data_IF_214541784866
#
_entry.id   IF_214541784866
#
_cell.length_a   1.000
_cell.length_b   1.000
_cell.length_c   1.000
_cell.angle_alpha   90.00
_cell.angle_beta   90.00
_cell.angle_gamma   90.00
#
_symmetry.space_group_name_H-M   'P 1'
#
loop_
_entity.id
_entity.type
_entity.pdbx_description
1 polymer ?
#
# COMPACT_ATOMS: atom_id res chain seq x y z
N UNK A 1 -0.58 32.38 9.09
CA UNK A 1 -1.10 31.55 8.10
C UNK A 1 -1.46 30.39 8.43
N UNK A 2 -2.57 30.07 7.86
CA UNK A 2 -3.63 28.82 7.74
C UNK A 2 -2.57 27.89 7.20
N UNK A 3 -2.15 26.79 8.38
CA UNK A 3 -1.33 25.29 7.70
C UNK A 3 -1.96 24.64 7.53
N UNK A 4 -3.09 24.35 6.05
CA UNK A 4 -3.61 23.39 5.47
C UNK A 4 -2.31 21.97 5.77
N UNK A 5 -2.84 21.11 7.55
CA UNK A 5 -2.08 20.07 7.61
C UNK A 5 -3.08 19.02 6.82
N UNK A 6 -2.29 18.66 5.50
CA UNK A 6 -3.27 17.58 4.46
C UNK A 6 -2.78 16.25 4.80
N UNK A 7 -2.92 15.16 5.18
CA UNK A 7 -2.36 14.26 5.35
C UNK A 7 -1.54 13.38 4.27
N UNK A 8 -1.88 13.87 3.39
CA UNK A 8 -1.47 13.26 1.96
C UNK A 8 0.61 14.18 1.41
N UNK A 9 0.47 15.33 2.42
CA UNK A 9 1.71 15.76 2.10
C UNK A 9 3.06 15.22 3.57
N UNK A 10 2.05 15.11 4.53
CA UNK A 10 2.63 15.08 6.02
C UNK A 10 4.30 14.80 5.84
N UNK A 11 3.92 13.26 5.38
CA UNK A 11 5.34 12.63 5.22
C UNK A 11 6.74 13.19 4.97
N UNK A 12 5.94 13.76 3.10
CA UNK A 12 6.78 14.88 2.88
C UNK A 12 7.43 16.09 3.52
N UNK A 13 6.45 16.75 3.81
CA UNK A 13 6.82 18.10 4.91
C UNK A 13 7.77 17.85 6.18
N UNK A 14 7.39 16.50 6.69
CA UNK A 14 8.51 15.96 8.10
C UNK A 14 9.65 15.26 7.46
N UNK A 15 9.70 14.99 6.27
CA UNK A 15 10.82 14.37 5.55
C UNK A 15 11.81 15.85 5.00
N UNK A 16 11.45 16.93 4.74
CA UNK A 16 12.45 17.78 4.83
C UNK A 16 12.36 18.55 5.83
N UNK A 17 12.04 18.17 7.16
CA UNK A 17 12.27 19.01 8.49
C UNK A 17 13.49 17.83 9.21
N UNK A 18 13.05 16.09 9.39
CA UNK A 18 13.91 15.46 10.11
C UNK A 18 15.04 14.80 9.68
N UNK A 19 15.02 14.85 7.72
CA UNK A 19 15.66 14.05 7.10
C UNK A 19 15.67 13.07 7.38
N UNK A 20 17.54 12.39 7.96
CA UNK A 20 17.55 10.86 8.28
C UNK A 20 17.02 10.48 9.49
N UNK A 21 16.58 11.41 10.02
CA UNK A 21 16.25 10.78 11.54
C UNK A 21 15.22 9.81 11.74
N UNK A 22 15.27 8.96 12.17
CA UNK A 22 14.38 8.03 12.59
C UNK A 22 12.94 7.87 12.61
N UNK A 23 12.20 7.78 11.77
CA UNK A 23 10.98 7.12 11.75
C UNK A 23 9.63 6.42 12.35
N UNK A 24 10.03 5.40 11.86
CA UNK A 24 9.86 3.80 12.04
C UNK A 24 11.14 2.84 12.59
N UNK A 25 10.40 2.60 13.88
CA UNK A 25 11.16 1.28 14.25
C UNK A 25 10.57 -0.21 14.10
N UNK A 26 10.94 -1.35 13.95
CA UNK A 26 10.40 -2.47 13.44
C UNK A 26 10.84 -3.86 13.70
N UNK A 27 10.56 -4.74 13.05
CA UNK A 27 10.90 -6.05 12.74
C UNK A 27 10.21 -6.25 11.54
N UNK A 28 11.34 -7.08 10.38
CA UNK A 28 10.48 -7.72 9.23
C UNK A 28 9.65 -9.10 9.49
N UNK A 29 8.96 -9.06 8.33
CA UNK A 29 7.90 -10.64 8.67
C UNK A 29 8.78 -11.56 9.09
N UNK A 30 8.34 -12.28 9.93
CA UNK A 30 9.25 -13.91 10.83
C UNK A 30 10.63 -13.04 11.39
N UNK A 31 11.31 -11.61 11.32
CA UNK A 31 12.08 -11.26 11.54
C UNK A 31 12.27 -11.01 13.26
N UNK A 32 13.78 -11.26 13.59
CA UNK A 32 14.17 -11.16 15.18
C UNK A 32 14.65 -9.42 15.57
N UNK A 33 15.37 -9.45 14.10
CA UNK A 33 16.08 -7.92 14.70
C UNK A 33 15.36 -6.82 14.34
N UNK A 34 15.57 -5.97 15.43
CA UNK A 34 15.07 -4.50 14.90
C UNK A 34 16.19 -3.50 14.02
N UNK A 35 15.20 -3.30 12.76
CA UNK A 35 15.63 -1.77 11.86
C UNK A 35 14.59 -0.86 12.01
N UNK A 36 15.40 0.22 11.75
CA UNK A 36 14.51 1.40 11.75
C UNK A 36 14.79 2.32 9.91
N UNK A 37 13.55 2.88 9.32
CA UNK A 37 13.70 4.05 8.91
C UNK A 37 13.27 5.43 9.10
N UNK A 38 14.44 6.23 8.25
CA UNK A 38 14.08 7.72 8.24
C UNK A 38 12.87 8.10 7.77
N UNK A 39 12.41 9.44 8.03
CA UNK A 39 11.36 10.30 7.34
C UNK A 39 11.94 10.32 6.12
N UNK A 40 13.02 10.45 5.30
CA UNK A 40 13.61 10.93 4.14
C UNK A 40 13.57 9.71 3.33
N UNK A 41 13.99 8.05 4.09
CA UNK A 41 13.61 6.74 3.05
C UNK A 41 11.93 6.46 2.96
N UNK A 42 11.10 6.72 3.89
CA UNK A 42 9.73 6.73 3.85
C UNK A 42 8.74 7.52 3.10
N UNK A 43 9.37 8.86 3.01
CA UNK A 43 9.28 9.82 1.99
C UNK A 43 9.57 9.06 0.75
N UNK A 44 10.61 8.63 0.29
CA UNK A 44 10.70 8.07 -1.16
C UNK A 44 9.74 7.09 -1.18
N UNK A 45 9.71 6.09 -0.23
CA UNK A 45 8.75 5.01 -1.05
C UNK A 45 7.39 5.13 -1.10
N UNK A 46 6.78 6.25 -0.41
CA UNK A 46 5.51 6.74 -0.05
C UNK A 46 5.82 7.33 -1.46
N UNK A 47 6.34 7.87 -2.42
CA UNK A 47 6.57 8.85 -3.55
C UNK A 47 5.99 7.49 -4.85
N UNK A 48 6.87 6.06 -4.41
CA UNK A 48 6.92 5.68 -5.40
C UNK A 48 5.62 4.23 -5.19
N UNK A 49 4.97 4.76 -3.76
CA UNK A 49 3.22 3.90 -3.81
C UNK A 49 2.39 5.16 -4.69
N UNK A 50 2.62 5.89 -4.45
CA UNK A 50 2.12 6.86 -5.14
C UNK A 50 1.84 7.00 -6.56
N UNK A 51 3.10 6.55 -7.28
CA UNK A 51 3.39 6.55 -8.94
C UNK A 51 2.95 5.53 -9.61
N UNK A 52 3.29 4.19 -8.27
CA UNK A 52 2.57 3.14 -8.29
C UNK A 52 0.89 2.55 -9.19
N UNK A 53 0.38 3.44 -8.22
CA UNK A 53 -1.16 3.06 -7.83
C UNK A 53 -1.84 4.39 -9.15
N UNK A 54 -0.82 5.43 -9.34
CA UNK A 54 -1.52 6.22 -10.63
C UNK A 54 -1.13 5.50 -11.76
N UNK A 55 -0.08 4.88 -12.21
CA UNK A 55 0.19 4.24 -13.16
C UNK A 55 -0.70 2.49 -13.43
N UNK A 56 -1.22 2.21 -12.73
CA UNK A 56 -1.98 0.96 -12.01
C UNK A 56 -3.55 1.66 -12.69
N UNK A 57 -3.61 2.80 -12.78
CA UNK A 57 -5.06 3.75 -13.05
C UNK A 57 -5.87 4.22 -12.07
N UNK A 58 -5.46 3.98 -10.81
CA UNK A 58 -6.28 4.40 -9.79
C UNK A 58 -6.86 5.75 -9.65
N UNK A 59 -7.76 5.82 -9.28
CA UNK A 59 -8.55 7.48 -9.28
C UNK A 59 -8.77 8.01 -7.85
N UNK A 60 -8.64 9.13 -7.92
CA UNK A 60 -9.53 10.01 -6.73
C UNK A 60 -10.56 9.37 -6.05
N UNK A 61 -10.51 9.37 -5.04
CA UNK A 61 -11.46 8.77 -4.61
C UNK A 61 -11.69 7.26 -4.60
N UNK A 62 -10.92 6.61 -4.77
CA UNK A 62 -11.11 5.21 -5.31
C UNK A 62 -10.69 4.16 -4.59
N UNK A 63 -11.44 3.37 -3.75
CA UNK A 63 -11.32 2.02 -2.53
C UNK A 63 -9.83 1.31 -2.95
N UNK A 64 -9.16 1.08 -1.98
CA UNK A 64 -8.05 0.51 -2.13
C UNK A 64 -8.01 -0.41 -0.73
N UNK A 65 -7.82 -2.14 -0.67
CA UNK A 65 -7.77 -2.24 0.24
C UNK A 65 -6.43 -2.87 0.75
N UNK A 66 -6.75 -2.82 2.15
CA UNK A 66 -4.95 -3.23 2.75
C UNK A 66 -5.44 -4.44 4.41
N UNK A 67 -5.15 -5.46 3.83
CA UNK A 67 -5.54 -6.99 4.88
C UNK A 67 -4.27 -7.77 5.10
N UNK A 68 -3.58 -6.89 6.12
CA UNK A 68 -2.07 -7.11 6.81
C UNK A 68 -2.24 -6.60 8.09
N UNK A 69 -1.37 -7.43 8.93
CA UNK A 69 -0.74 -6.81 10.14
C UNK A 69 0.04 -5.82 9.85
N UNK A 70 -0.32 -4.47 11.41
CA UNK A 70 0.66 -3.95 11.50
C UNK A 70 2.04 -3.81 10.56
N UNK A 71 2.44 -3.23 9.65
CA UNK A 71 3.83 -3.53 8.80
C UNK A 71 3.99 -1.71 8.25
N UNK A 72 5.80 -1.27 8.18
CA UNK A 72 6.27 -0.32 7.52
C UNK A 72 5.40 -0.71 6.37
N UNK A 73 5.37 -1.28 5.32
CA UNK A 73 4.52 -1.56 3.68
C UNK A 73 2.94 -1.08 4.02
N UNK A 74 2.68 -1.35 5.44
CA UNK A 74 1.51 -1.19 5.47
C UNK A 74 1.35 1.04 5.43
N UNK A 75 1.76 1.40 6.76
CA UNK A 75 1.99 2.79 6.99
C UNK A 75 2.45 3.36 4.92
N UNK A 76 3.13 3.20 4.46
CA UNK A 76 3.80 3.62 3.10
C UNK A 76 2.61 3.44 2.39
N UNK A 77 1.74 2.06 2.35
CA UNK A 77 0.65 2.07 1.74
C UNK A 77 -0.47 3.34 1.75
N UNK A 78 -0.80 4.10 3.14
CA UNK A 78 -1.91 4.71 3.55
C UNK A 78 -1.08 5.63 2.54
N UNK A 79 0.32 6.64 3.26
CA UNK A 79 0.49 7.70 2.92
C UNK A 79 0.31 7.90 1.06
N UNK A 80 0.64 6.77 0.44
CA UNK A 80 0.80 6.87 -0.81
C UNK A 80 -0.17 6.86 -1.30
N UNK A 81 -1.14 6.42 -0.76
CA UNK A 81 -2.53 6.33 -1.48
C UNK A 81 -3.18 7.64 -1.39
N UNK A 82 -3.10 7.95 0.12
CA UNK A 82 -3.90 9.60 0.58
C UNK A 82 -2.69 11.06 -0.56
N UNK A 83 -1.58 10.22 -0.75
CA UNK A 83 -0.92 10.91 -1.87
C UNK A 83 -1.48 11.44 -3.03
N UNK A 84 -2.49 10.35 -3.71
CA UNK A 84 -3.42 10.39 -4.63
C UNK A 84 -4.72 10.71 -5.06
N UNK A 85 -5.15 10.54 -3.26
CA UNK A 85 -6.55 11.38 -2.80
C UNK A 85 -7.28 10.02 -3.21
N UNK A 86 -6.57 8.63 -3.15
CA UNK A 86 -7.34 7.61 -2.62
C UNK A 86 -7.77 6.97 -1.39
N UNK A 87 -8.89 6.27 -1.34
CA UNK A 87 -9.17 5.65 -0.10
C UNK A 87 -8.57 4.26 0.49
N UNK A 88 -7.87 4.24 1.79
CA UNK A 88 -7.81 3.17 2.19
C UNK A 88 -8.68 2.04 3.16
N UNK A 89 -9.23 1.21 2.78
CA UNK A 89 -10.52 0.36 3.69
C UNK A 89 -9.18 -0.64 4.29
N UNK A 90 -9.21 -0.38 5.53
CA UNK A 90 -8.26 -1.25 6.65
C UNK A 90 -9.40 -2.65 6.42
N UNK A 91 -8.75 -3.96 6.45
CA UNK A 91 -8.96 -5.23 7.16
C UNK A 91 -8.28 -5.67 8.44
N UNK A 92 -9.37 -6.13 9.24
CA UNK A 92 -8.51 -6.86 9.62
C UNK A 92 -7.56 -8.26 9.69
N UNK A 93 -6.23 -8.72 10.29
CA UNK A 93 -5.67 -9.61 9.50
C UNK A 93 -6.00 -10.72 10.09
N UNK A 94 -7.27 -10.93 10.89
CA UNK A 94 -7.89 -12.28 11.09
C UNK A 94 -9.22 -12.30 10.73
N UNK A 95 -9.64 -11.40 9.55
CA UNK A 95 -10.79 -11.78 9.30
C UNK A 95 -10.72 -13.10 8.38
N UNK A 96 -12.32 -13.54 8.35
CA UNK A 96 -12.33 -14.54 7.48
C UNK A 96 -12.69 -14.22 6.14
N UNK A 97 -12.14 -15.47 5.18
CA UNK A 97 -12.62 -15.38 3.56
C UNK A 97 -14.13 -14.62 3.02
N UNK A 98 -15.29 -14.83 4.01
CA UNK A 98 -16.64 -14.33 3.67
C UNK A 98 -16.69 -12.73 4.06
N UNK A 99 -15.61 -12.72 5.44
CA UNK A 99 -15.57 -11.25 5.33
C UNK A 99 -15.47 -10.21 4.14
N UNK A 100 -13.84 -11.04 3.79
CA UNK A 100 -13.20 -9.73 3.06
C UNK A 100 -14.14 -9.96 2.03
N UNK A 101 -14.72 -11.42 1.31
CA UNK A 101 -15.27 -11.12 0.13
C UNK A 101 -16.27 -9.99 0.05
N UNK A 102 -16.95 -10.05 0.97
CA UNK A 102 -18.01 -9.08 1.58
C UNK A 102 -17.47 -7.90 1.20
N UNK A 103 -16.72 -7.32 1.75
CA UNK A 103 -15.65 -6.03 2.09
C UNK A 103 -15.45 -5.76 0.91
N UNK A 104 -14.18 -6.47 -0.27
CA UNK A 104 -13.95 -6.25 -1.52
C UNK A 104 -15.03 -6.00 -2.34
N UNK A 105 -15.89 -6.89 -2.66
CA UNK A 105 -17.96 -6.44 -3.58
C UNK A 105 -18.15 -5.47 -2.85
N UNK A 106 -18.48 -4.57 -2.06
CA UNK A 106 -19.15 -3.51 -1.00
C UNK A 106 -18.02 -2.08 -1.55
N UNK A 107 -16.85 -2.49 -1.42
CA UNK A 107 -16.04 -1.47 -1.27
C UNK A 107 -15.83 -1.25 -2.66
N UNK A 108 -15.93 -2.19 -3.37
CA UNK A 108 -15.62 -2.50 -5.11
C UNK A 108 -13.91 -2.14 -5.15
N UNK A 109 -13.28 -3.04 -4.11
CA UNK A 109 -12.31 -2.99 -4.10
C UNK A 109 -11.30 -3.39 -5.45
N UNK A 110 -10.14 -2.73 -6.37
CA UNK A 110 -9.32 -3.27 -7.68
C UNK A 110 -8.31 -3.81 -7.20
N UNK A 111 -7.32 -2.99 -6.03
CA UNK A 111 -6.72 -3.43 -5.62
C UNK A 111 -6.10 -3.84 -4.28
N UNK A 112 -5.87 -4.85 -3.86
CA UNK A 112 -6.10 -5.61 -2.40
C UNK A 112 -4.26 -5.90 -2.24
N UNK A 113 -4.07 -5.49 -0.90
CA UNK A 113 -2.55 -5.18 -0.17
C UNK A 113 -2.96 -6.64 0.89
N UNK A 114 -1.95 -7.47 0.71
CA UNK A 114 -2.13 -8.46 1.54
C UNK A 114 -0.56 -8.82 2.54
N UNK A 115 -1.01 -8.60 3.68
CA UNK A 115 0.30 -9.38 4.72
C UNK A 115 1.36 -10.18 4.08
N UNK A 116 0.75 -11.83 5.26
CA UNK A 116 1.30 -12.69 5.08
C UNK A 116 1.08 -13.98 4.48
N UNK A 117 0.98 -14.96 4.64
CA UNK A 117 1.09 -16.50 3.56
C UNK A 117 -0.81 -16.46 3.59
N UNK A 118 -1.11 -16.29 5.11
CA UNK A 118 -2.59 -16.75 5.39
C UNK A 118 -3.47 -15.64 5.02
N UNK A 119 -3.34 -14.06 4.39
CA UNK A 119 -3.93 -13.03 3.76
C UNK A 119 -4.04 -13.58 2.79
N UNK A 120 -2.33 -13.55 2.12
CA UNK A 120 -2.60 -13.87 0.62
C UNK A 120 -3.41 -15.36 0.26
N UNK A 121 -3.46 -16.35 1.33
CA UNK A 121 -4.27 -18.04 0.47
C UNK A 121 -5.49 -16.98 0.40
N UNK A 122 -6.48 -16.67 1.35
CA UNK A 122 -7.62 -16.31 1.62
C UNK A 122 -8.23 -14.95 0.35
N UNK A 123 -6.73 -14.06 -0.10
CA UNK A 123 -7.60 -13.29 -1.24
C UNK A 123 -7.13 -13.76 -2.35
N UNK A 124 -6.76 -14.66 -2.51
CA UNK A 124 -6.58 -15.62 -3.91
C UNK A 124 -7.90 -16.19 -3.86
N UNK A 125 -8.12 -17.40 -2.69
CA UNK A 125 -9.56 -18.28 -2.44
C UNK A 125 -10.63 -17.41 -3.33
N UNK A 126 -10.56 -16.06 -2.85
CA UNK A 126 -11.97 -15.30 -3.05
C UNK A 126 -11.69 -14.66 -4.42
N UNK A 127 -10.88 -14.49 -5.07
CA UNK A 127 -10.52 -13.70 -6.00
C UNK A 127 -11.40 -13.42 -7.31
N UNK A 128 -11.45 -14.71 -7.60
CA UNK A 128 -12.97 -15.07 -8.99
C UNK A 128 -14.24 -14.81 -7.99
N UNK A 129 -14.24 -14.38 -7.13
CA UNK A 129 -15.54 -14.05 -6.33
C UNK A 129 -16.15 -12.54 -6.15
N UNK A 130 -14.49 -11.93 -6.54
CA UNK A 130 -15.04 -10.63 -6.15
C UNK A 130 -14.42 -10.29 -7.82
N UNK A 131 -15.34 -9.80 -8.64
CA UNK A 131 -15.48 -9.05 -10.23
C UNK A 131 -14.71 -8.20 -10.36
N UNK A 132 -14.47 -7.29 -9.40
CA UNK A 132 -13.70 -5.99 -9.35
C UNK A 132 -12.53 -6.05 -8.93
N UNK A 133 -11.94 -7.17 -8.29
CA UNK A 133 -10.29 -7.57 -7.44
C UNK A 133 -10.08 -7.74 -9.26
N UNK A 134 -8.57 -6.83 -9.27
CA UNK A 134 -7.73 -6.49 -10.67
C UNK A 134 -6.23 -7.52 -10.27
N UNK A 135 -6.25 -7.15 -8.71
CA UNK A 135 -4.79 -7.45 -8.46
C UNK A 135 -4.50 -7.74 -6.87
N UNK A 136 -3.37 -8.74 -6.52
CA UNK A 136 -3.18 -8.81 -5.16
C UNK A 136 -2.02 -8.60 -5.32
N UNK A 137 -1.64 -7.68 -4.04
CA UNK A 137 0.33 -6.86 -3.54
C UNK A 137 0.32 -7.42 -2.69
N UNK A 138 1.48 -8.38 -2.60
CA UNK A 138 1.80 -9.15 -1.29
C UNK A 138 3.04 -8.19 -0.56
N UNK A 139 3.06 -7.85 0.47
CA UNK A 139 3.85 -7.39 1.36
C UNK A 139 5.17 -8.17 1.46
N UNK A 140 4.58 -9.28 2.37
CA UNK A 140 6.08 -10.46 2.64
C UNK A 140 6.60 -10.69 1.99
N UNK A 141 7.94 -10.35 1.29
CA UNK A 141 8.51 -11.37 0.62
C UNK A 141 8.98 -12.78 0.15
N UNK A 142 8.82 -13.47 1.38
CA UNK A 142 8.45 -14.69 2.21
C UNK A 142 7.50 -15.78 1.25
N UNK A 143 6.10 -14.85 1.59
CA UNK A 143 4.86 -15.41 1.00
C UNK A 143 5.35 -16.17 -0.61
N UNK A 144 4.64 -17.49 -0.29
CA UNK A 144 5.00 -18.09 -1.99
C UNK A 144 3.48 -17.87 -2.76
N UNK A 145 4.11 -16.68 -3.56
CA UNK A 145 2.86 -16.63 -4.62
C UNK A 145 3.16 -18.25 -5.93
N UNK A 146 2.06 -18.65 -5.72
CA UNK A 146 1.92 -19.39 -7.07
C UNK A 146 2.07 -19.09 -8.36
N UNK A 147 3.27 -19.76 -9.33
CA UNK A 147 3.56 -19.59 -10.44
C UNK A 147 2.14 -19.30 -11.18
N UNK A 148 1.44 -19.51 -10.74
CA UNK A 148 0.06 -20.16 -11.87
C UNK A 148 -0.79 -19.26 -11.42
N UNK A 149 -0.26 -17.40 -10.41
CA UNK A 149 -1.30 -16.92 -10.58
C UNK A 149 -1.16 -15.24 -10.74
N UNK A 150 -1.11 -15.14 -12.02
CA UNK A 150 -0.80 -13.52 -12.77
C UNK A 150 -1.28 -12.85 -12.41
N UNK A 151 -2.34 -12.94 -11.09
CA UNK A 151 -3.11 -11.92 -10.26
C UNK A 151 -2.10 -10.97 -9.41
N UNK A 152 -1.14 -11.74 -9.14
CA UNK A 152 -0.44 -11.69 -7.72
C UNK A 152 1.04 -10.88 -7.56
N UNK A 153 1.48 -10.15 -7.11
CA UNK A 153 2.82 -9.49 -7.38
C UNK A 153 3.49 -9.06 -5.88
N UNK A 154 4.52 -9.21 -5.69
CA UNK A 154 5.47 -8.73 -4.63
C UNK A 154 5.45 -7.01 -4.64
N UNK A 155 5.26 -6.30 -3.23
CA UNK A 155 5.77 -5.41 -3.10
C UNK A 155 6.85 -4.60 -3.73
N UNK A 156 7.83 -5.27 -3.98
CA UNK A 156 8.98 -5.05 -4.24
C UNK A 156 8.32 -4.56 -6.13
N UNK A 157 7.78 -5.76 -6.79
CA UNK A 157 7.51 -5.29 -8.28
C UNK A 157 6.79 -4.28 -8.16
N UNK A 158 5.45 -4.10 -7.32
CA UNK A 158 4.66 -2.97 -7.17
C UNK A 158 5.58 -1.66 -7.24
N UNK A 159 6.31 -1.52 -7.09
CA UNK A 159 6.96 -0.22 -6.54
C UNK A 159 7.76 -0.29 -7.73
N UNK A 160 8.56 -1.08 -8.29
CA UNK A 160 9.18 -0.88 -9.62
C UNK A 160 8.20 0.07 -10.68
N UNK A 161 6.82 0.10 -10.38
CA UNK A 161 6.32 0.81 -11.47
C UNK A 161 6.01 2.14 -10.98
N UNK A 162 5.94 2.40 -9.64
CA UNK A 162 6.24 4.04 -9.89
C UNK A 162 8.06 4.44 -9.89
N UNK A 163 8.85 3.99 -9.57
CA UNK A 163 10.53 4.23 -10.39
C UNK A 163 10.20 4.05 -11.82
N UNK A 164 9.90 3.43 -12.22
CA UNK A 164 10.04 3.57 -14.01
C UNK A 164 9.55 4.40 -14.89
N UNK A 165 8.17 4.68 -14.02
CA UNK A 165 7.35 5.74 -14.42
C UNK A 165 6.64 6.54 -13.54
N UNK A 166 7.51 7.48 -13.12
CA UNK A 166 7.32 8.05 -12.31
C UNK A 166 6.23 9.42 -12.89
N UNK A 167 5.28 9.33 -11.85
CA UNK A 167 3.82 10.84 -12.37
C UNK A 167 4.22 11.55 -11.00
N UNK A 168 5.42 12.20 -10.90
CA UNK A 168 5.59 13.02 -9.54
C UNK A 168 4.83 14.18 -9.94
N UNK A 169 4.72 14.78 -10.61
CA UNK A 169 3.92 16.08 -10.91
C UNK A 169 2.33 16.47 -10.91
N UNK A 170 1.58 14.86 -11.38
CA UNK A 170 0.31 14.58 -11.31
C UNK A 170 0.05 14.21 -9.56
N UNK A 171 1.16 13.53 -9.40
CA UNK A 171 1.06 13.46 -7.63
C UNK A 171 0.45 14.79 -6.56
N UNK A 172 1.22 15.96 -7.57
CA UNK A 172 2.01 17.19 -6.67
C UNK A 172 0.37 18.29 -7.25
N UNK A 173 0.19 18.04 -7.66
CA UNK A 173 -1.17 18.55 -8.10
C UNK A 173 -2.13 17.79 -7.60
N UNK A 174 -2.22 16.64 -7.33
CA UNK A 174 -3.72 16.39 -6.47
C UNK A 174 -3.63 16.36 -4.76
N UNK A 175 -1.88 16.83 -4.25
CA UNK A 175 -1.90 17.50 -3.21
C UNK A 175 -1.93 18.64 -2.84
N UNK A 176 -2.17 19.42 -3.83
CA UNK A 176 -2.83 21.23 -3.52
C UNK A 176 -4.13 21.35 -3.46
#
# INVERSE_FOLDING_TARGET
MQTNYHMSVLVHEQAKKYGDREMLIYQDFGGKEWKSLSWYQVSQTVKQVSNALLNLGVKVQENIGIFSQNSVQYIECDFGAWGIRAVTIPFYATSSEQQIQFMVNDAKIRYLFVGEQDQYDKARRIFSLCPTLERIIVFDPMVHISTHDPNAVYFSDFLKLGENLPRQTEVDKLQQ
#
